data_IF_355382876727
#
_entry.id   IF_355382876727
#
_cell.length_a   1.000
_cell.length_b   1.000
_cell.length_c   1.000
_cell.angle_alpha   90.00
_cell.angle_beta   90.00
_cell.angle_gamma   90.00
#
_symmetry.space_group_name_H-M   'P 1'
#
loop_
_entity.id
_entity.type
_entity.pdbx_description
1 polymer ?
#
# COMPACT_ATOMS: atom_id res chain seq x y z
N UNK A 1 37.78 45.11 34.18
CA UNK A 1 38.96 44.16 33.20
C UNK A 1 38.70 43.00 34.04
N UNK A 2 38.85 41.54 33.45
CA UNK A 2 38.76 41.34 32.06
C UNK A 2 37.76 40.43 31.58
N UNK A 3 36.59 40.36 30.49
CA UNK A 3 36.13 39.27 29.45
C UNK A 3 37.01 38.03 29.15
N UNK A 4 36.65 37.29 29.22
CA UNK A 4 36.87 36.16 27.70
C UNK A 4 35.69 34.93 28.02
N UNK A 5 34.68 35.42 27.82
CA UNK A 5 33.96 33.76 27.68
C UNK A 5 33.65 33.14 26.24
N UNK A 6 34.87 31.85 25.91
CA UNK A 6 34.62 31.34 24.96
C UNK A 6 33.31 31.19 24.11
N UNK A 7 32.88 31.41 23.08
CA UNK A 7 31.49 30.81 22.69
C UNK A 7 31.86 30.00 21.51
N UNK A 8 31.92 28.77 21.70
CA UNK A 8 31.65 27.40 20.92
C UNK A 8 30.55 27.25 20.11
N UNK A 9 30.55 27.74 18.95
CA UNK A 9 29.23 28.03 17.86
C UNK A 9 29.09 26.31 17.48
N UNK A 10 28.14 25.04 18.10
CA UNK A 10 28.33 24.10 17.12
C UNK A 10 27.14 24.54 16.18
N UNK A 11 27.58 24.13 14.87
CA UNK A 11 26.50 24.05 14.10
C UNK A 11 25.86 23.15 13.74
N UNK A 12 24.56 22.69 14.29
CA UNK A 12 23.60 21.83 14.27
C UNK A 12 23.19 22.00 12.76
N UNK A 13 24.16 20.77 11.91
CA UNK A 13 23.18 20.28 10.37
C UNK A 13 22.14 19.89 10.82
N UNK A 14 20.88 20.45 10.98
CA UNK A 14 19.95 20.11 10.75
C UNK A 14 19.33 19.47 9.38
N UNK A 15 19.71 18.13 9.00
CA UNK A 15 19.54 17.23 8.33
C UNK A 15 17.74 17.00 8.47
N UNK A 16 16.71 17.05 7.36
CA UNK A 16 15.81 16.98 7.49
C UNK A 16 15.41 15.46 7.73
N UNK A 17 15.13 15.09 9.00
CA UNK A 17 13.52 13.80 9.41
C UNK A 17 13.45 13.21 8.30
N UNK A 18 13.58 12.66 7.08
CA UNK A 18 12.55 12.10 6.49
C UNK A 18 12.25 10.78 7.61
N UNK A 19 11.31 11.01 8.35
CA UNK A 19 10.67 10.06 9.02
C UNK A 19 9.93 9.20 8.63
N UNK A 20 10.37 8.30 7.75
CA UNK A 20 9.57 6.88 7.21
C UNK A 20 8.64 6.80 8.24
N UNK A 21 6.96 7.10 7.64
CA UNK A 21 6.26 6.74 8.55
C UNK A 21 5.60 5.46 8.50
N UNK A 22 6.10 4.78 9.73
CA UNK A 22 5.85 3.21 9.89
C UNK A 22 4.17 3.24 9.58
N UNK A 23 4.10 1.96 8.58
CA UNK A 23 3.24 1.23 8.44
C UNK A 23 2.29 0.93 9.53
N UNK A 24 1.28 0.82 10.06
CA UNK A 24 0.69 0.83 10.90
C UNK A 24 0.36 -1.05 10.63
N UNK A 25 0.65 -2.17 11.86
CA UNK A 25 0.27 -3.45 11.56
C UNK A 25 -1.31 -3.58 11.32
N UNK A 26 -2.23 -2.74 11.40
CA UNK A 26 -3.93 -3.13 11.27
C UNK A 26 -3.90 -2.63 9.84
N UNK A 27 -2.78 -1.45 8.77
CA UNK A 27 -2.98 -1.26 7.82
C UNK A 27 -2.40 -2.74 6.95
N UNK A 28 -1.14 -2.86 7.32
CA UNK A 28 -0.58 -4.03 6.54
C UNK A 28 -1.41 -5.44 6.41
N UNK A 29 -2.09 -5.59 7.69
CA UNK A 29 -3.24 -6.51 7.63
C UNK A 29 -4.31 -6.33 6.61
N UNK A 30 -5.01 -5.44 6.72
CA UNK A 30 -6.10 -4.92 5.95
C UNK A 30 -5.64 -4.83 4.37
N UNK A 31 -4.27 -4.58 4.35
CA UNK A 31 -3.45 -4.60 3.18
C UNK A 31 -3.68 -6.42 2.35
N UNK A 32 -2.94 -6.75 3.21
CA UNK A 32 -2.90 -8.50 2.90
C UNK A 32 -3.61 -9.23 2.89
N UNK A 33 -4.96 -9.01 3.76
CA UNK A 33 -6.12 -9.51 3.58
C UNK A 33 -7.07 -9.08 2.39
N UNK A 34 -6.75 -7.92 1.80
CA UNK A 34 -7.37 -7.40 0.81
C UNK A 34 -7.03 -8.19 -0.73
N UNK A 35 -5.98 -8.43 -0.57
CA UNK A 35 -5.10 -8.45 -1.84
C UNK A 35 -5.02 -9.65 -2.16
N UNK A 36 -5.15 -10.50 -1.21
CA UNK A 36 -4.95 -12.31 -0.74
C UNK A 36 -6.58 -12.72 -1.34
N UNK A 37 -7.27 -12.01 -0.83
CA UNK A 37 -9.11 -12.24 -1.38
C UNK A 37 -9.43 -12.21 -2.77
N UNK A 38 -8.96 -11.05 -3.02
CA UNK A 38 -8.99 -10.34 -4.23
C UNK A 38 -8.33 -10.92 -5.79
N UNK A 39 -6.85 -11.56 -5.00
CA UNK A 39 -6.17 -12.50 -6.06
C UNK A 39 -6.92 -13.64 -5.95
N UNK A 40 -7.49 -14.49 -4.81
CA UNK A 40 -7.78 -15.59 -5.05
C UNK A 40 -9.33 -15.28 -6.35
N UNK A 41 -9.90 -14.77 -5.55
CA UNK A 41 -11.17 -14.30 -6.38
C UNK A 41 -10.69 -14.31 -8.12
N UNK A 42 -9.68 -13.34 -8.55
CA UNK A 42 -9.57 -13.21 -9.70
C UNK A 42 -8.83 -14.48 -10.32
N UNK A 43 -7.94 -15.17 -10.01
CA UNK A 43 -7.48 -16.19 -10.42
C UNK A 43 -8.57 -17.10 -10.53
N UNK A 44 -9.28 -17.42 -9.74
CA UNK A 44 -10.72 -18.38 -9.51
C UNK A 44 -11.45 -17.81 -10.74
N UNK A 45 -11.77 -16.40 -10.95
CA UNK A 45 -12.85 -16.00 -12.38
C UNK A 45 -11.80 -16.36 -13.43
N UNK A 46 -10.39 -16.19 -13.59
CA UNK A 46 -10.01 -16.46 -14.70
C UNK A 46 -9.89 -18.09 -15.66
N UNK A 47 -9.42 -18.63 -14.56
CA UNK A 47 -9.70 -20.33 -14.42
C UNK A 47 -10.89 -20.62 -14.57
N UNK A 48 -12.45 -20.25 -14.23
CA UNK A 48 -13.51 -20.49 -14.49
C UNK A 48 -13.95 -19.70 -16.15
N UNK A 49 -13.26 -18.93 -16.56
CA UNK A 49 -13.66 -18.01 -17.59
C UNK A 49 -14.82 -17.35 -17.33
N UNK A 50 -14.86 -16.58 -15.93
CA UNK A 50 -15.42 -16.34 -15.41
C UNK A 50 -15.53 -14.56 -15.56
N UNK A 51 -15.99 -13.22 -15.56
CA UNK A 51 -15.41 -11.59 -15.52
C UNK A 51 -15.22 -11.99 -14.28
N UNK A 52 -13.58 -11.52 -14.05
CA UNK A 52 -13.32 -11.21 -12.46
C UNK A 52 -14.09 -9.71 -11.85
N UNK A 53 -14.10 -8.97 -12.46
CA UNK A 53 -15.05 -7.56 -12.34
C UNK A 53 -16.24 -8.53 -11.51
N UNK A 54 -17.24 -9.30 -12.11
CA UNK A 54 -18.10 -9.67 -11.89
C UNK A 54 -18.50 -10.50 -10.33
N UNK A 55 -17.75 -11.39 -10.49
CA UNK A 55 -17.19 -12.19 -9.10
C UNK A 55 -16.22 -11.30 -7.81
N UNK A 56 -15.46 -10.05 -8.19
CA UNK A 56 -14.93 -9.42 -7.06
C UNK A 56 -16.10 -8.50 -5.73
N UNK A 57 -15.98 -9.36 -4.79
CA UNK A 57 -17.00 -8.78 -3.66
C UNK A 57 -16.77 -6.81 -3.38
N UNK A 58 -17.28 -6.07 -3.66
CA UNK A 58 -17.15 -4.47 -3.30
C UNK A 58 -17.07 -4.40 -2.10
N UNK A 59 -15.90 -3.77 -1.66
CA UNK A 59 -15.52 -3.26 -0.41
C UNK A 59 -15.99 -1.52 -0.06
N UNK A 60 -16.79 -1.59 1.48
CA UNK A 60 -17.26 0.22 1.83
C UNK A 60 -16.49 1.02 1.96
N UNK A 61 -14.94 0.68 2.27
CA UNK A 61 -13.70 1.16 2.30
C UNK A 61 -13.22 1.82 1.05
N UNK A 62 -13.18 3.26 0.55
CA UNK A 62 -13.15 3.80 -0.59
C UNK A 62 -11.56 3.58 -0.93
N UNK A 63 -10.75 3.32 -0.31
CA UNK A 63 -9.32 2.80 -0.13
C UNK A 63 -8.84 1.64 -0.81
N UNK A 64 -9.47 0.45 0.04
CA UNK A 64 -9.37 -0.72 -0.04
C UNK A 64 -10.39 -1.46 -1.94
N UNK A 65 -11.41 -0.33 -2.25
CA UNK A 65 -12.09 -0.34 -3.19
C UNK A 65 -11.34 -0.14 -4.35
N UNK A 66 -10.13 1.56 -4.39
CA UNK A 66 -9.52 1.60 -5.41
C UNK A 66 -8.10 0.24 -5.40
N UNK A 67 -8.26 -0.50 -4.35
CA UNK A 67 -7.01 -1.30 -4.80
C UNK A 67 -7.47 -2.56 -5.38
N UNK A 68 -8.64 -3.05 -5.49
CA UNK A 68 -9.23 -3.92 -5.79
C UNK A 68 -9.81 -4.17 -7.39
N UNK A 69 -9.51 -2.28 -7.58
CA UNK A 69 -10.22 -2.02 -9.26
C UNK A 69 -8.26 -1.82 -9.90
N UNK A 70 -7.45 -1.09 -9.17
CA UNK A 70 -6.31 -1.62 -9.60
C UNK A 70 -5.93 -3.00 -9.83
N UNK A 71 -5.47 -4.46 -8.89
CA UNK A 71 -5.76 -5.06 -8.93
C UNK A 71 -6.42 -5.67 -10.40
N UNK A 72 -7.93 -5.54 -10.74
CA UNK A 72 -8.51 -6.19 -11.73
C UNK A 72 -8.22 -5.64 -12.80
N UNK A 73 -7.73 -3.66 -13.51
CA UNK A 73 -7.13 -3.53 -14.25
C UNK A 73 -5.84 -4.32 -14.89
N UNK A 74 -4.67 -4.64 -13.38
CA UNK A 74 -4.00 -5.28 -13.67
C UNK A 74 -4.18 -6.41 -14.29
N UNK A 75 -4.89 -7.24 -14.23
CA UNK A 75 -5.07 -8.64 -14.27
C UNK A 75 -5.53 -8.53 -15.80
N UNK A 76 -6.38 -7.84 -16.31
CA UNK A 76 -7.07 -7.23 -17.38
C UNK A 76 -6.27 -7.03 -18.49
N UNK A 77 -5.27 -6.51 -17.95
CA UNK A 77 -3.81 -6.06 -19.14
C UNK A 77 -2.19 -6.96 -19.00
N UNK A 78 -2.56 -7.56 -17.75
CA UNK A 78 -1.20 -8.75 -18.04
C UNK A 78 -2.09 -10.88 -17.32
N UNK A 79 -2.51 -10.82 -18.58
CA UNK A 79 -3.25 -12.36 -18.26
C UNK A 79 -2.41 -13.57 -17.87
N UNK A 80 -1.19 -13.49 -17.82
CA UNK A 80 -0.11 -14.05 -17.58
C UNK A 80 0.42 -14.05 -16.09
N UNK A 81 -0.11 -12.78 -15.27
CA UNK A 81 0.08 -12.51 -13.92
C UNK A 81 -0.87 -14.10 -12.96
N UNK A 82 0.06 -14.58 -12.01
CA UNK A 82 -0.38 -15.81 -11.14
C UNK A 82 -1.15 -14.88 -9.81
N UNK A 83 -1.73 -15.90 -9.69
CA UNK A 83 -2.38 -15.39 -7.89
C UNK A 83 -1.19 -14.85 -6.95
N UNK A 84 -0.40 -15.33 -6.83
CA UNK A 84 0.91 -14.66 -5.71
C UNK A 84 1.50 -13.39 -6.44
N UNK A 85 2.08 -12.66 -7.84
CA UNK A 85 2.24 -11.83 -8.28
C UNK A 85 0.90 -11.04 -8.10
N UNK A 86 -0.61 -10.83 -8.36
CA UNK A 86 -1.16 -10.36 -8.25
C UNK A 86 -1.82 -10.17 -6.74
N UNK A 87 -1.53 -10.96 -6.24
CA UNK A 87 -1.52 -10.40 -4.33
C UNK A 87 -0.54 -9.40 -3.57
N UNK A 88 0.62 -9.78 -4.59
CA UNK A 88 2.07 -8.89 -3.82
C UNK A 88 1.92 -7.71 -4.48
N UNK A 89 1.28 -7.47 -5.96
CA UNK A 89 0.95 -5.86 -6.23
C UNK A 89 -0.09 -5.12 -5.52
N UNK A 90 -1.15 -6.27 -5.26
CA UNK A 90 -2.34 -5.38 -5.28
C UNK A 90 -2.07 -4.97 -3.21
N UNK A 91 -1.10 -5.61 -2.37
CA UNK A 91 -1.11 -5.25 -1.43
C UNK A 91 0.17 -3.95 -1.00
N UNK A 92 1.13 -4.15 -2.81
CA UNK A 92 2.37 -2.74 -2.50
C UNK A 92 1.39 -1.91 -2.76
N UNK A 93 0.25 -1.70 -3.59
CA UNK A 93 -0.16 -0.26 -4.19
C UNK A 93 -1.56 0.37 -2.90
N UNK A 94 -1.55 -1.03 -2.47
CA UNK A 94 -2.40 -0.99 -1.12
C UNK A 94 -1.66 -0.12 -0.20
N UNK A 95 -0.24 -0.32 0.03
CA UNK A 95 0.11 -0.17 1.55
C UNK A 95 0.75 1.59 1.06
N UNK A 96 1.35 1.54 -0.03
CA UNK A 96 1.46 2.76 -0.44
C UNK A 96 0.51 4.25 -0.72
N UNK A 97 -0.68 3.52 -1.02
CA UNK A 97 -1.93 4.64 -0.98
C UNK A 97 -2.93 4.56 0.42
N UNK A 98 -2.30 3.98 1.40
CA UNK A 98 -3.27 3.77 2.81
C UNK A 98 -2.95 5.41 3.19
N UNK A 99 -4.43 5.64 3.82
CA UNK A 99 -4.68 7.04 4.33
C UNK A 99 -3.62 7.62 5.14
N UNK A 100 -3.09 8.39 5.08
CA UNK A 100 -2.10 9.32 6.43
C UNK A 100 -2.99 10.28 7.33
N UNK A 101 -3.64 10.09 6.99
CA UNK A 101 -4.58 10.93 7.67
C UNK A 101 -6.05 10.75 8.30
N UNK A 102 -6.17 10.04 9.36
CA UNK A 102 -7.03 9.75 10.46
C UNK A 102 -6.80 10.64 11.23
N UNK A 103 -7.78 11.75 10.99
CA UNK A 103 -8.47 12.40 12.27
C UNK A 103 -8.35 11.53 13.17
#
# INVERSE_FOLDING_TARGET
MNRAFLLAVTLAVSAPDVMAQEVSEGVKRACRSTADQTARTIAYAKRAKLDPASQVRKVADSWLEGVQTHMLLSASRADHLSEGELAALGYSYCVERRPTNVR
#
